data_IF_769491202634
#
_entry.id   IF_769491202634
#
_cell.length_a   1.000
_cell.length_b   1.000
_cell.length_c   1.000
_cell.angle_alpha   90.00
_cell.angle_beta   90.00
_cell.angle_gamma   90.00
#
_symmetry.space_group_name_H-M   'P 1'
#
loop_
_entity.id
_entity.type
_entity.pdbx_description
1 polymer ?
#
# COMPACT_ATOMS: atom_id res chain seq x y z
N UNK A 1 -1.18 20.26 -8.01
CA UNK A 1 -1.57 18.81 -7.72
C UNK A 1 -2.92 18.40 -8.72
N UNK A 2 -3.70 18.93 -7.14
CA UNK A 2 -5.34 18.23 -7.66
C UNK A 2 -6.03 18.69 -9.09
N UNK A 3 -5.42 19.85 -9.44
CA UNK A 3 -6.06 20.88 -10.62
C UNK A 3 -5.65 19.83 -11.96
N UNK A 4 -4.46 19.48 -11.93
CA UNK A 4 -3.56 19.10 -13.26
C UNK A 4 -4.07 17.38 -13.10
N UNK A 5 -4.41 16.46 -11.99
CA UNK A 5 -4.62 14.93 -11.56
C UNK A 5 -6.26 15.63 -12.68
N UNK A 6 -6.90 16.37 -11.82
CA UNK A 6 -8.33 16.28 -12.38
C UNK A 6 -8.51 16.99 -13.61
N UNK A 7 -7.46 17.76 -14.82
CA UNK A 7 -7.54 17.73 -16.05
C UNK A 7 -7.56 16.38 -16.85
N UNK A 8 -6.77 15.40 -16.36
CA UNK A 8 -6.78 14.21 -16.82
C UNK A 8 -8.02 13.31 -16.83
N UNK A 9 -8.64 13.41 -15.88
CA UNK A 9 -9.81 12.72 -15.48
C UNK A 9 -11.07 13.00 -16.28
N UNK A 10 -10.84 14.77 -16.11
CA UNK A 10 -11.52 15.06 -17.49
C UNK A 10 -11.58 14.69 -18.94
N UNK A 11 -10.28 14.54 -19.38
CA UNK A 11 -9.92 14.31 -20.69
C UNK A 11 -10.11 12.98 -20.86
N UNK A 12 -10.74 12.38 -19.84
CA UNK A 12 -10.98 10.33 -20.27
C UNK A 12 -9.94 9.59 -20.41
N UNK A 13 -8.42 10.08 -20.14
CA UNK A 13 -7.61 9.43 -19.88
C UNK A 13 -7.11 8.71 -18.63
N UNK A 14 -7.85 9.31 -17.28
CA UNK A 14 -7.83 8.58 -16.07
C UNK A 14 -9.39 8.00 -15.92
N UNK A 15 -9.49 7.14 -15.18
CA UNK A 15 -10.79 6.79 -14.52
C UNK A 15 -10.73 7.27 -13.18
N UNK A 16 -9.95 6.50 -12.69
CA UNK A 16 -9.91 7.11 -11.21
C UNK A 16 -8.48 7.64 -10.76
N UNK A 17 -8.42 7.76 -9.77
CA UNK A 17 -6.77 8.86 -9.30
C UNK A 17 -6.68 7.73 -7.75
N UNK A 18 -5.41 7.31 -8.14
CA UNK A 18 -4.88 6.78 -6.85
C UNK A 18 -3.54 7.76 -6.16
N UNK A 19 -3.04 6.96 -5.09
CA UNK A 19 -1.77 7.17 -4.40
C UNK A 19 -1.13 6.33 -3.67
N UNK A 20 -0.17 6.77 -3.85
CA UNK A 20 0.84 5.60 -3.34
C UNK A 20 2.06 6.42 -1.97
N UNK A 21 2.64 5.74 -1.30
CA UNK A 21 3.53 6.15 -0.35
C UNK A 21 3.37 7.34 0.29
N UNK A 22 2.56 7.71 0.60
CA UNK A 22 2.47 9.35 0.92
C UNK A 22 1.34 9.37 2.04
N UNK A 23 2.34 9.95 2.91
CA UNK A 23 1.89 10.24 4.36
C UNK A 23 0.10 10.70 4.54
N UNK A 24 -0.34 10.09 4.88
CA UNK A 24 -1.86 10.03 5.95
C UNK A 24 -2.39 11.89 5.64
N UNK A 25 -1.65 13.08 6.17
CA UNK A 25 -2.07 13.80 6.35
C UNK A 25 -2.33 14.73 5.13
N UNK A 26 -1.42 14.43 3.71
CA UNK A 26 -0.87 14.75 2.60
C UNK A 26 -2.62 14.36 1.75
N UNK A 27 -2.81 13.11 1.97
CA UNK A 27 -3.80 11.96 1.19
C UNK A 27 -5.20 12.77 1.95
N UNK A 28 -5.31 13.33 3.28
CA UNK A 28 -6.73 13.88 3.72
C UNK A 28 -6.60 15.62 3.36
N UNK A 29 -5.60 15.98 3.33
CA UNK A 29 -5.78 17.47 3.00
C UNK A 29 -6.37 17.62 0.84
N UNK A 30 -5.17 16.66 0.28
CA UNK A 30 -5.52 16.38 -1.13
C UNK A 30 -6.77 16.67 -1.08
N UNK A 31 -7.20 15.15 -0.50
CA UNK A 31 -9.08 15.04 -0.62
C UNK A 31 -9.87 16.21 -0.45
N UNK A 32 -9.77 16.83 0.84
CA UNK A 32 -10.14 17.96 0.95
C UNK A 32 -10.45 19.31 0.64
N UNK A 33 -9.02 19.49 -0.36
CA UNK A 33 -9.23 20.89 -1.21
C UNK A 33 -9.95 19.83 -2.44
N UNK A 34 -10.24 18.54 -2.70
CA UNK A 34 -10.51 18.28 -4.06
C UNK A 34 -12.34 18.37 -3.85
N UNK A 35 -12.87 17.76 -2.53
CA UNK A 35 -14.24 18.06 -1.95
C UNK A 35 -14.42 19.61 -2.44
N UNK A 36 -13.72 20.54 -1.71
CA UNK A 36 -13.81 21.93 -1.74
C UNK A 36 -13.99 22.48 -2.97
N UNK A 37 -13.24 22.08 -3.87
CA UNK A 37 -13.53 22.61 -4.98
C UNK A 37 -14.04 21.98 -6.66
N UNK A 38 -14.69 20.64 -6.00
CA UNK A 38 -15.48 19.79 -7.07
C UNK A 38 -14.61 19.18 -7.86
N UNK A 39 -13.16 18.87 -7.72
CA UNK A 39 -12.76 17.78 -8.24
C UNK A 39 -12.40 16.55 -7.70
N UNK A 40 -12.16 15.77 -8.55
CA UNK A 40 -12.02 13.87 -8.36
C UNK A 40 -10.78 14.06 -7.50
N UNK A 41 -11.79 13.41 -5.92
CA UNK A 41 -10.93 12.99 -4.90
C UNK A 41 -9.83 11.74 -5.42
N UNK A 42 -8.93 11.34 -4.00
CA UNK A 42 -8.21 9.85 -4.60
C UNK A 42 -9.08 8.92 -3.98
N UNK A 43 -9.39 7.58 -5.04
CA UNK A 43 -10.28 6.52 -4.82
C UNK A 43 -9.59 5.19 -4.05
N UNK A 44 -8.05 5.36 -4.13
CA UNK A 44 -7.40 4.20 -3.76
C UNK A 44 -6.32 4.18 -3.12
N UNK A 45 -6.04 4.15 -2.11
CA UNK A 45 -4.16 4.24 -1.36
C UNK A 45 -3.35 2.73 -2.22
N UNK A 46 -2.62 3.22 -2.30
CA UNK A 46 -1.07 1.79 -2.84
C UNK A 46 -0.40 1.79 -1.74
N UNK A 47 0.30 1.21 -0.63
CA UNK A 47 1.50 0.86 0.07
C UNK A 47 2.21 -0.30 0.91
N UNK A 48 3.19 -0.22 1.05
CA UNK A 48 3.59 -1.45 2.27
C UNK A 48 2.63 -1.36 2.86
N UNK A 49 2.38 -3.03 3.35
CA UNK A 49 1.93 -4.09 4.21
C UNK A 49 2.14 -5.26 3.99
N UNK A 50 2.34 -5.75 5.12
CA UNK A 50 3.03 -7.64 5.67
C UNK A 50 2.84 -8.25 6.92
N UNK A 51 2.78 -9.20 6.88
CA UNK A 51 2.82 -9.32 8.68
C UNK A 51 3.86 -9.42 9.44
N UNK A 52 5.23 -8.66 8.29
CA UNK A 52 6.53 -8.48 9.10
C UNK A 52 6.32 -6.36 9.34
N UNK A 53 5.19 -6.12 8.71
CA UNK A 53 5.63 -4.75 8.18
C UNK A 53 4.46 -4.12 8.38
N UNK A 54 4.49 -3.41 9.63
CA UNK A 54 2.57 -2.49 9.68
C UNK A 54 2.35 -1.54 10.04
N UNK A 55 2.97 -0.93 9.75
CA UNK A 55 3.32 1.17 9.88
C UNK A 55 1.70 1.49 9.41
N UNK A 56 2.01 0.87 7.89
CA UNK A 56 0.48 0.73 7.47
C UNK A 56 -0.93 1.13 8.28
N UNK A 57 -0.70 -0.18 8.98
CA UNK A 57 -2.24 0.16 9.95
C UNK A 57 -2.53 1.40 11.14
N UNK A 58 -1.17 2.03 12.07
CA UNK A 58 -1.36 3.02 12.54
C UNK A 58 -2.16 4.31 11.79
N UNK A 59 -2.16 4.83 10.75
CA UNK A 59 -2.37 6.12 9.86
C UNK A 59 -3.18 6.23 8.58
N UNK A 60 -2.50 4.81 7.64
CA UNK A 60 -3.03 4.55 6.88
C UNK A 60 -4.31 4.40 6.28
N UNK A 61 -4.97 2.49 7.12
CA UNK A 61 -5.63 2.38 7.35
C UNK A 61 -7.39 2.97 8.33
N UNK A 62 -6.84 3.79 9.14
CA UNK A 62 -7.74 4.89 9.58
C UNK A 62 -7.66 5.47 8.70
N UNK A 63 -7.26 6.15 7.71
CA UNK A 63 -7.49 7.57 7.14
C UNK A 63 -8.14 7.00 5.78
N UNK A 64 -7.52 6.05 5.13
CA UNK A 64 -8.56 5.46 3.45
C UNK A 64 -9.55 5.65 4.42
N UNK A 65 -9.89 4.27 5.59
CA UNK A 65 -11.57 4.64 5.96
C UNK A 65 -12.33 5.83 6.33
N UNK A 66 -11.73 6.83 7.20
CA UNK A 66 -12.24 8.18 6.77
C UNK A 66 -12.14 8.95 5.71
N UNK A 67 -11.98 8.42 4.50
CA UNK A 67 -11.77 9.27 3.48
C UNK A 67 -12.46 8.30 2.16
N UNK A 68 -12.93 7.29 2.57
CA UNK A 68 -13.89 6.60 1.72
C UNK A 68 -13.14 5.87 0.72
N UNK A 69 -11.52 5.15 1.19
CA UNK A 69 -10.94 4.86 -0.05
C UNK A 69 -10.62 3.34 -0.18
N UNK A 70 -10.68 2.97 -1.27
CA UNK A 70 -9.78 1.25 -1.08
C UNK A 70 -8.96 1.65 -0.38
N UNK A 71 -7.89 0.10 -0.66
CA UNK A 71 -6.74 -0.35 -0.26
C UNK A 71 -5.92 -1.20 -1.22
N UNK A 72 -4.98 -0.85 -1.55
CA UNK A 72 -4.07 -1.71 -2.61
C UNK A 72 -2.66 -1.96 -1.95
N UNK A 73 -2.68 -2.71 -0.87
CA UNK A 73 -1.39 -3.43 -0.39
C UNK A 73 -0.33 -3.76 -1.51
N UNK A 74 1.50 -3.64 -1.65
CA UNK A 74 2.13 -4.21 -2.24
C UNK A 74 3.07 -4.38 -0.93
N UNK A 75 3.88 -6.02 -1.11
CA UNK A 75 4.67 -6.48 -0.65
C UNK A 75 4.41 -7.50 0.42
N UNK A 76 3.00 -7.91 0.81
CA UNK A 76 2.14 -8.94 1.56
C UNK A 76 2.78 -9.99 1.84
N UNK A 77 3.60 -10.39 0.84
CA UNK A 77 4.57 -11.74 0.97
C UNK A 77 6.29 -11.50 1.81
N UNK A 78 6.38 -10.33 2.59
CA UNK A 78 7.38 -10.07 2.65
C UNK A 78 8.31 -9.31 1.29
N UNK A 79 7.59 -9.15 0.33
CA UNK A 79 8.41 -8.99 -0.87
C UNK A 79 9.11 -10.53 -1.09
N UNK A 80 8.64 -11.37 -0.87
CA UNK A 80 9.77 -12.69 -1.37
C UNK A 80 10.36 -13.27 -0.39
N UNK A 81 10.45 -12.87 0.83
CA UNK A 81 10.77 -13.53 1.84
C UNK A 81 10.19 -14.36 3.12
N UNK A 82 9.11 -13.95 2.72
CA UNK A 82 7.65 -15.13 3.89
C UNK A 82 7.95 -16.52 2.96
N UNK A 83 9.18 -17.53 3.25
CA UNK A 83 9.62 -18.92 2.74
C UNK A 83 9.40 -19.84 4.06
N UNK A 84 9.85 -21.01 3.57
CA UNK A 84 9.91 -22.15 4.38
C UNK A 84 11.65 -22.40 4.82
N UNK A 85 12.15 -23.35 5.57
CA UNK A 85 13.37 -23.05 5.56
C UNK A 85 13.87 -24.14 4.31
N UNK A 86 13.34 -25.29 3.85
CA UNK A 86 13.07 -25.76 2.77
C UNK A 86 13.02 -25.21 1.79
N UNK A 87 12.26 -24.13 1.37
CA UNK A 87 12.11 -23.30 -0.14
C UNK A 87 13.63 -21.78 0.04
N UNK A 88 13.95 -21.79 1.33
CA UNK A 88 15.09 -21.19 1.40
C UNK A 88 16.40 -21.46 1.07
N UNK A 89 16.64 -23.25 1.10
CA UNK A 89 17.35 -24.09 0.97
C UNK A 89 17.34 -24.34 -0.86
N UNK A 90 16.32 -24.33 -1.38
CA UNK A 90 16.14 -24.41 -2.51
C UNK A 90 16.68 -23.39 -3.24
N UNK A 91 17.18 -24.08 -4.95
CA UNK A 91 17.45 -22.66 -5.69
C UNK A 91 16.46 -22.07 -6.66
N UNK A 92 14.80 -22.77 -6.26
CA UNK A 92 13.93 -22.39 -6.96
C UNK A 92 13.01 -20.84 -7.09
N UNK A 93 13.07 -20.04 -7.66
CA UNK A 93 12.38 -18.82 -7.30
C UNK A 93 13.11 -17.73 -7.34
N UNK A 94 12.75 -16.46 -6.51
CA UNK A 94 13.50 -15.31 -6.51
C UNK A 94 14.14 -15.24 -5.17
N UNK A 95 15.73 -14.99 -5.50
CA UNK A 95 16.60 -15.00 -4.57
C UNK A 95 16.24 -14.08 -4.02
N UNK A 96 15.93 -13.86 -2.10
CA UNK A 96 16.15 -12.41 -1.93
C UNK A 96 16.45 -12.75 -0.13
N UNK A 97 17.42 -12.22 0.49
CA UNK A 97 18.00 -12.00 1.85
C UNK A 97 17.10 -11.80 2.28
N UNK A 98 16.47 -12.80 3.28
CA UNK A 98 15.93 -12.48 5.05
C UNK A 98 16.53 -12.04 5.82
N UNK A 99 16.20 -10.84 6.69
CA UNK A 99 16.64 -10.58 7.78
C UNK A 99 15.66 -11.51 8.65
N UNK A 100 16.44 -11.52 9.98
CA UNK A 100 16.61 -12.30 11.04
C UNK A 100 15.05 -12.15 11.51
N UNK A 101 14.15 -10.73 11.33
CA UNK A 101 13.07 -10.42 11.81
C UNK A 101 11.87 -11.24 11.05
N UNK A 102 12.28 -11.12 9.42
CA UNK A 102 11.64 -11.78 7.95
C UNK A 102 11.72 -13.61 8.48
N UNK A 103 12.73 -13.86 9.37
CA UNK A 103 12.76 -15.35 9.33
C UNK A 103 11.59 -16.06 10.52
N UNK A 104 11.48 -14.92 11.25
CA UNK A 104 10.67 -15.66 12.73
C UNK A 104 9.38 -14.91 12.72
N UNK A 105 9.39 -14.15 11.54
CA UNK A 105 7.96 -13.43 11.00
C UNK A 105 7.15 -15.05 9.90
N UNK A 106 7.95 -15.30 9.08
CA UNK A 106 8.12 -16.90 8.42
C UNK A 106 7.85 -18.03 9.20
N UNK A 107 8.39 -18.01 10.12
CA UNK A 107 8.70 -19.49 10.94
C UNK A 107 6.59 -19.32 12.24
N UNK A 108 6.69 -18.45 12.07
CA UNK A 108 5.22 -17.92 13.05
C UNK A 108 4.26 -17.78 12.18
N UNK A 109 3.99 -17.74 10.90
CA UNK A 109 3.25 -17.84 9.83
C UNK A 109 3.07 -19.93 9.52
N UNK A 110 4.38 -20.32 9.80
CA UNK A 110 3.79 -21.81 10.01
C UNK A 110 3.45 -22.34 10.45
N UNK A 111 2.76 -21.37 12.05
CA UNK A 111 2.24 -22.39 12.81
C UNK A 111 0.73 -22.06 12.89
N UNK A 112 0.33 -21.08 12.23
CA UNK A 112 -1.43 -20.62 11.89
C UNK A 112 -1.62 -21.49 10.66
#
# INVERSE_FOLDING_TARGET
MMQSLNALVLSGKVLYLGISDTPAWVVSKANEYARNHGLRQFSVYQGRWSAASRDFEREIIPMTKAEGMGLAPWGALGGGTFKTEEQRKSQEGRKTEASEAQIKTSQALEKI
#
